data_IF_482915721564
#
_entry.id   IF_482915721564
#
_cell.length_a   1.000
_cell.length_b   1.000
_cell.length_c   1.000
_cell.angle_alpha   90.00
_cell.angle_beta   90.00
_cell.angle_gamma   90.00
#
_symmetry.space_group_name_H-M   'P 1'
#
loop_
_entity.id
_entity.type
_entity.pdbx_description
1 polymer ?
#
# COMPACT_ATOMS: atom_id res chain seq x y z
N UNK A 1 -15.70 -0.82 -7.26
CA UNK A 1 -15.18 -0.49 -6.11
C UNK A 1 -15.57 0.86 -5.33
N UNK A 2 -15.48 1.95 -5.97
CA UNK A 2 -15.77 2.91 -4.90
C UNK A 2 -15.62 2.87 -3.39
N UNK A 3 -16.55 1.90 -2.88
CA UNK A 3 -16.62 1.82 -1.65
C UNK A 3 -15.53 0.99 -0.74
N UNK A 4 -14.70 0.19 -1.72
CA UNK A 4 -13.50 -0.23 -0.84
C UNK A 4 -12.76 0.49 -1.02
N UNK A 5 -12.51 1.26 -1.93
CA UNK A 5 -11.31 2.67 -2.12
C UNK A 5 -11.13 3.98 -0.71
N UNK A 6 -12.44 3.76 -0.46
CA UNK A 6 -12.66 4.72 0.35
C UNK A 6 -12.76 4.15 1.48
N UNK A 7 -12.71 2.79 2.10
CA UNK A 7 -12.59 2.57 3.03
C UNK A 7 -11.20 1.90 3.39
N UNK A 8 -10.21 2.20 2.15
CA UNK A 8 -8.95 1.64 2.33
C UNK A 8 -8.16 2.91 2.71
N UNK A 9 -8.81 4.12 1.75
CA UNK A 9 -8.23 5.43 2.51
C UNK A 9 -8.02 5.90 3.63
N UNK A 10 -9.66 5.69 4.42
CA UNK A 10 -9.59 6.21 5.34
C UNK A 10 -9.23 5.64 6.49
N UNK A 11 -8.51 4.14 6.48
CA UNK A 11 -7.26 3.32 7.50
C UNK A 11 -6.38 4.07 7.17
N UNK A 12 -5.95 4.33 5.63
CA UNK A 12 -4.73 4.88 5.69
C UNK A 12 -4.21 6.48 5.96
N UNK A 13 -5.30 6.86 6.15
CA UNK A 13 -4.84 8.44 6.60
C UNK A 13 -5.21 8.51 8.18
N UNK A 14 -6.54 7.61 9.06
CA UNK A 14 -6.11 7.40 10.47
C UNK A 14 -4.85 6.82 10.91
N UNK A 15 -3.74 6.00 10.10
CA UNK A 15 -3.28 5.07 10.77
C UNK A 15 -1.49 6.52 10.43
N UNK A 16 -1.96 7.09 9.53
CA UNK A 16 -0.69 8.39 9.33
C UNK A 16 -0.82 9.76 10.64
N UNK A 17 -2.46 9.73 10.53
CA UNK A 17 -2.44 10.61 11.60
C UNK A 17 -2.19 10.36 13.16
N UNK A 18 -2.47 9.09 13.26
CA UNK A 18 -2.23 8.43 14.59
C UNK A 18 -0.10 8.45 14.59
N UNK A 19 0.19 8.74 14.02
CA UNK A 19 1.66 8.84 13.50
C UNK A 19 2.41 7.54 13.24
N UNK A 20 1.64 6.23 12.86
CA UNK A 20 1.86 5.08 12.53
C UNK A 20 3.06 4.93 10.95
N UNK A 21 3.92 4.64 11.30
CA UNK A 21 4.73 3.78 9.90
C UNK A 21 4.40 3.17 9.23
N UNK A 22 3.80 4.15 7.99
CA UNK A 22 3.42 3.49 6.50
C UNK A 22 3.90 2.81 5.87
N UNK A 23 4.45 1.51 6.20
CA UNK A 23 5.08 0.59 5.36
C UNK A 23 4.71 0.05 3.64
N UNK A 24 4.93 -0.26 2.33
CA UNK A 24 4.90 -0.59 1.72
C UNK A 24 3.94 -1.70 2.07
N UNK A 25 4.33 -2.94 2.70
CA UNK A 25 3.70 -4.07 3.78
C UNK A 25 2.59 -3.70 4.06
N UNK A 26 2.46 -2.87 5.25
CA UNK A 26 1.14 -2.82 5.72
C UNK A 26 -0.13 -1.93 4.87
N UNK A 27 0.30 -1.06 3.31
CA UNK A 27 -0.40 -0.65 3.04
C UNK A 27 -0.98 -2.11 2.21
N UNK A 28 -0.14 -2.70 1.83
CA UNK A 28 -0.95 -4.11 0.78
C UNK A 28 -1.67 -5.04 1.94
N UNK A 29 -1.02 -5.26 3.11
CA UNK A 29 -2.37 -5.97 4.04
C UNK A 29 -3.64 -5.92 4.06
N UNK A 30 -3.40 -4.21 4.61
CA UNK A 30 -4.87 -3.47 4.51
C UNK A 30 -5.92 -3.52 3.48
N UNK A 31 -4.78 -3.13 2.07
CA UNK A 31 -5.67 -3.31 0.89
C UNK A 31 -6.74 -5.28 0.40
N UNK A 32 -5.35 -6.00 1.12
CA UNK A 32 -5.78 -7.18 1.00
C UNK A 32 -7.00 -7.84 1.81
N UNK A 33 -6.83 -7.10 3.39
CA UNK A 33 -7.91 -7.48 4.21
C UNK A 33 -9.15 -7.09 3.82
N UNK A 34 -9.13 -5.60 3.18
CA UNK A 34 -10.64 -4.92 3.09
C UNK A 34 -10.96 -5.76 1.72
N UNK A 35 -10.30 -5.92 0.45
CA UNK A 35 -10.41 -6.88 -0.45
C UNK A 35 -11.28 -8.37 -0.52
N UNK A 36 -10.23 -9.18 0.85
CA UNK A 36 -10.82 -10.13 1.13
C UNK A 36 -12.67 -9.95 1.73
N UNK A 37 -12.23 -9.38 2.81
CA UNK A 37 -13.83 -9.24 3.58
C UNK A 37 -14.55 -8.38 2.58
N UNK A 38 -14.73 -7.84 2.04
CA UNK A 38 -15.82 -6.94 0.80
C UNK A 38 -15.95 -7.46 -0.33
N UNK A 39 -14.84 -8.35 -1.19
CA UNK A 39 -14.93 -8.33 -2.67
C UNK A 39 -13.65 -9.68 -2.53
N UNK A 40 -14.10 -10.81 -2.41
CA UNK A 40 -13.27 -11.72 -1.92
C UNK A 40 -12.96 -12.42 -3.60
N UNK A 41 -14.27 -11.76 -4.41
CA UNK A 41 -14.54 -12.24 -5.85
C UNK A 41 -13.17 -12.10 -6.48
N UNK A 42 -12.79 -10.62 -6.16
CA UNK A 42 -11.61 -9.95 -7.18
C UNK A 42 -10.45 -10.73 -6.69
N UNK A 43 -10.47 -11.56 -6.23
CA UNK A 43 -9.06 -12.58 -5.63
C UNK A 43 -9.38 -13.80 -6.96
N UNK A 44 -11.06 -14.24 -7.14
CA UNK A 44 -10.88 -15.39 -7.92
C UNK A 44 -10.85 -15.47 -8.91
N UNK A 45 -11.12 -13.75 -9.74
CA UNK A 45 -11.46 -14.07 -10.73
C UNK A 45 -10.32 -14.14 -11.67
N UNK A 46 -10.41 -15.04 -12.79
CA UNK A 46 -9.11 -15.02 -13.62
C UNK A 46 -9.54 -14.36 -14.91
N UNK A 47 -8.06 -13.68 -15.11
CA UNK A 47 -8.43 -12.65 -16.76
C UNK A 47 -7.89 -13.76 -17.55
N UNK A 48 -8.34 -13.23 -19.12
CA UNK A 48 -8.16 -14.04 -20.18
C UNK A 48 -6.74 -14.78 -20.08
N UNK A 49 -5.74 -13.82 -19.66
CA UNK A 49 -4.34 -14.51 -19.90
C UNK A 49 -4.20 -15.39 -18.31
N UNK A 50 -5.08 -15.77 -17.45
CA UNK A 50 -5.15 -17.07 -16.60
C UNK A 50 -4.63 -16.20 -15.42
N UNK A 51 -4.51 -15.02 -15.45
CA UNK A 51 -3.70 -14.23 -14.34
C UNK A 51 -4.74 -14.26 -13.14
N UNK A 52 -4.59 -14.26 -11.74
CA UNK A 52 -5.31 -13.22 -10.91
C UNK A 52 -5.13 -11.98 -10.61
N UNK A 53 -6.16 -11.15 -10.15
CA UNK A 53 -5.44 -9.97 -9.26
C UNK A 53 -4.77 -10.11 -8.53
N UNK A 54 -3.46 -9.19 -7.93
CA UNK A 54 -1.99 -9.60 -7.67
C UNK A 54 -2.52 -7.89 -6.73
N UNK A 55 -2.55 -7.68 -5.37
CA UNK A 55 -2.03 -6.47 -4.67
C UNK A 55 -0.46 -6.63 -4.48
N UNK A 56 0.07 -6.20 -5.89
CA UNK A 56 1.55 -5.75 -6.08
C UNK A 56 2.02 -4.85 -5.17
N UNK A 57 3.29 -4.75 -5.10
CA UNK A 57 4.20 -3.52 -4.77
C UNK A 57 3.64 -2.43 -5.61
N UNK A 58 3.84 -2.32 -7.47
CA UNK A 58 3.62 -1.67 -8.34
C UNK A 58 2.13 -0.87 -8.67
N UNK A 59 1.41 -2.18 -7.99
CA UNK A 59 -0.16 -1.54 -7.31
C UNK A 59 -0.59 -0.11 -6.12
N UNK A 60 0.16 -1.26 -5.39
CA UNK A 60 0.27 -0.24 -3.62
C UNK A 60 0.90 1.38 -4.20
N UNK A 61 1.80 1.37 -4.84
CA UNK A 61 2.61 2.69 -5.60
C UNK A 61 1.56 3.52 -6.17
N UNK A 62 1.19 2.78 -7.30
CA UNK A 62 -0.21 3.33 -8.20
C UNK A 62 -1.28 3.92 -7.53
N UNK A 63 -2.18 2.81 -6.12
CA UNK A 63 -3.09 2.97 -5.55
C UNK A 63 -2.59 4.50 -4.44
N UNK A 64 -1.63 4.26 -3.68
CA UNK A 64 -1.10 6.04 -3.03
C UNK A 64 -1.13 6.87 -3.56
N UNK A 65 -0.83 6.97 -5.10
CA UNK A 65 -0.32 7.94 -5.76
C UNK A 65 -1.54 8.92 -6.52
N UNK A 66 -2.22 7.53 -6.62
CA UNK A 66 -3.55 8.35 -7.77
C UNK A 66 -5.04 8.19 -6.53
N UNK A 67 -4.97 7.64 -5.53
CA UNK A 67 -6.12 8.18 -4.46
C UNK A 67 -5.99 8.79 -3.33
N UNK A 68 -4.45 9.27 -3.06
CA UNK A 68 -4.15 10.26 -1.64
C UNK A 68 -2.93 11.01 -2.14
N UNK A 69 -2.28 11.43 -3.82
CA UNK A 69 -1.55 12.00 -4.15
C UNK A 69 -0.31 11.45 -3.07
N UNK A 70 -0.06 10.46 -2.25
CA UNK A 70 1.21 10.39 -1.76
C UNK A 70 2.31 9.06 -2.72
N UNK A 71 3.80 9.83 -1.97
CA UNK A 71 4.52 9.25 -2.74
C UNK A 71 5.37 8.33 -1.62
N UNK A 72 5.60 7.06 -1.33
CA UNK A 72 6.24 6.34 -0.51
C UNK A 72 7.91 6.94 -0.64
N UNK A 73 8.22 7.44 0.17
CA UNK A 73 10.06 7.75 0.28
C UNK A 73 10.69 6.70 0.66
N UNK A 74 11.69 6.20 -0.11
CA UNK A 74 12.99 5.31 0.10
C UNK A 74 13.49 6.27 1.35
N UNK A 75 13.48 5.56 2.73
CA UNK A 75 14.66 6.03 3.72
C UNK A 75 15.91 6.65 2.95
N UNK A 76 16.23 7.54 2.70
CA UNK A 76 17.91 7.74 2.81
C UNK A 76 18.77 7.62 3.17
N UNK A 77 20.08 6.77 2.78
CA UNK A 77 21.36 5.97 3.65
C UNK A 77 21.69 7.04 3.89
N UNK A 78 21.96 8.18 4.37
CA UNK A 78 22.58 9.86 3.92
C UNK A 78 23.30 9.51 5.77
N UNK A 79 22.61 8.98 6.49
CA UNK A 79 23.04 8.85 8.29
C UNK A 79 24.19 7.73 8.41
N UNK A 80 24.72 6.92 7.47
CA UNK A 80 25.57 5.85 7.43
C UNK A 80 27.27 5.99 7.09
N UNK A 81 27.30 7.66 7.15
CA UNK A 81 28.70 7.97 7.46
C UNK A 81 29.11 8.41 8.64
N UNK A 82 29.57 7.44 9.05
CA UNK A 82 30.24 7.64 10.59
C UNK A 82 31.91 8.50 9.89
N UNK A 83 32.02 9.60 11.17
CA UNK A 83 33.37 10.34 10.85
C UNK A 83 34.39 9.35 10.51
N UNK A 84 35.38 9.34 9.54
CA UNK A 84 36.88 8.24 9.21
C UNK A 84 37.76 9.58 10.33
N UNK A 85 37.79 9.21 11.91
CA UNK A 85 39.06 9.24 12.84
C UNK A 85 38.48 9.47 13.76
N UNK A 86 38.80 8.10 14.52
CA UNK A 86 39.17 8.10 15.88
C UNK A 86 40.30 7.42 16.73
#
# INVERSE_FOLDING_TARGET
HPEIVKEVTEQLVDLRAAGAPLSLATVRCIIITIIKVRAPELFEHRFKDGSTFQVSDSFCRKFLDRSLAWSMRKGTKAAQKLPRDA
#
